data_IF_452198464795
#
_entry.id   IF_452198464795
#
_cell.length_a   1.000
_cell.length_b   1.000
_cell.length_c   1.000
_cell.angle_alpha   90.00
_cell.angle_beta   90.00
_cell.angle_gamma   90.00
#
_symmetry.space_group_name_H-M   'P 1'
#
loop_
_entity.id
_entity.type
_entity.pdbx_description
1 polymer ?
#
# COMPACT_ATOMS: atom_id res chain seq x y z
N UNK A 1 2.63 31.49 35.04
CA UNK A 1 4.02 31.01 34.98
C UNK A 1 4.30 29.90 34.09
N UNK A 2 3.48 30.12 32.85
CA UNK A 2 3.34 29.06 31.77
C UNK A 2 3.06 28.70 30.45
N UNK A 3 3.90 30.00 30.54
CA UNK A 3 4.66 30.30 28.68
C UNK A 3 5.83 29.97 28.53
N UNK A 4 7.01 29.41 29.44
CA UNK A 4 7.98 28.45 29.51
C UNK A 4 7.96 26.92 29.29
N UNK A 5 7.05 26.49 29.83
CA UNK A 5 6.54 24.88 29.64
C UNK A 5 5.79 24.37 28.55
N UNK A 6 4.98 25.61 27.75
CA UNK A 6 4.00 25.08 27.01
C UNK A 6 5.47 25.19 25.23
N UNK A 7 6.08 26.19 25.67
CA UNK A 7 7.40 26.85 24.00
C UNK A 7 7.87 25.25 24.44
N UNK A 8 8.58 24.78 25.63
CA UNK A 8 9.44 24.13 25.36
C UNK A 8 8.94 22.10 25.04
N UNK A 9 7.92 22.01 25.45
CA UNK A 9 6.70 21.33 24.99
C UNK A 9 6.61 21.28 22.91
N UNK A 10 6.28 22.03 22.62
CA UNK A 10 6.37 22.34 21.45
C UNK A 10 7.39 22.34 20.55
N UNK A 11 8.46 23.09 21.17
CA UNK A 11 9.34 22.72 20.12
C UNK A 11 10.21 20.87 20.61
N UNK A 12 10.24 20.35 21.45
CA UNK A 12 10.31 19.08 21.78
C UNK A 12 9.77 18.46 20.54
N UNK A 13 8.28 18.47 20.68
CA UNK A 13 7.50 17.60 19.82
C UNK A 13 8.04 18.15 18.11
N UNK A 14 8.45 19.64 17.70
CA UNK A 14 8.78 20.07 16.29
C UNK A 14 10.05 18.99 15.90
N UNK A 15 11.16 18.85 16.98
CA UNK A 15 12.39 18.35 16.88
C UNK A 15 12.13 16.21 16.81
N UNK A 16 10.94 16.11 17.51
CA UNK A 16 10.51 14.84 17.45
C UNK A 16 10.27 14.39 15.78
N UNK A 17 8.96 15.61 15.26
CA UNK A 17 8.66 15.16 14.31
C UNK A 17 9.62 14.82 12.86
N UNK A 18 10.86 16.08 13.34
CA UNK A 18 12.00 16.03 12.16
C UNK A 18 12.91 14.68 12.38
N UNK A 19 12.61 13.93 13.41
CA UNK A 19 13.52 12.93 13.46
C UNK A 19 12.73 11.99 12.88
N UNK A 20 11.86 11.53 13.12
CA UNK A 20 10.72 10.52 12.39
C UNK A 20 10.07 10.87 11.02
N UNK A 21 10.47 11.69 10.36
CA UNK A 21 10.60 11.99 8.82
C UNK A 21 11.82 11.47 8.08
N UNK A 22 12.88 11.03 9.22
CA UNK A 22 13.98 10.33 8.57
C UNK A 22 14.20 9.02 8.95
N UNK A 23 13.47 8.13 9.54
CA UNK A 23 13.27 7.10 9.79
C UNK A 23 12.09 6.03 8.26
N UNK A 24 12.54 5.11 7.96
CA UNK A 24 11.91 4.43 7.33
C UNK A 24 10.05 3.88 7.76
N UNK A 25 9.42 2.67 7.04
CA UNK A 25 8.39 2.61 7.46
C UNK A 25 8.18 1.34 8.65
N UNK A 26 9.37 1.00 8.56
CA UNK A 26 9.80 -0.14 9.64
C UNK A 26 10.32 0.28 11.21
N UNK A 27 11.07 1.77 11.25
CA UNK A 27 11.56 1.86 12.03
C UNK A 27 10.83 3.06 13.01
N UNK A 28 9.63 3.53 11.96
CA UNK A 28 8.69 4.49 12.63
C UNK A 28 7.66 3.21 13.13
N UNK A 29 7.08 1.79 12.60
CA UNK A 29 6.54 1.16 13.81
C UNK A 29 7.25 0.66 14.72
N UNK A 30 8.63 0.62 14.69
CA UNK A 30 9.32 0.06 15.85
C UNK A 30 9.08 1.84 17.27
N UNK A 31 8.97 2.66 16.66
CA UNK A 31 9.09 4.60 16.98
C UNK A 31 7.71 4.29 17.99
N UNK A 32 6.71 4.04 17.45
CA UNK A 32 5.09 3.67 17.78
C UNK A 32 5.18 2.96 19.04
N UNK A 33 5.48 2.14 19.45
CA UNK A 33 6.12 1.48 20.80
C UNK A 33 6.14 1.96 21.88
N UNK A 34 6.85 2.68 21.58
CA UNK A 34 8.18 3.74 22.71
C UNK A 34 6.96 4.46 23.97
N UNK A 35 6.10 4.79 23.59
CA UNK A 35 5.35 6.15 24.56
C UNK A 35 3.93 6.19 23.84
N UNK A 36 3.27 7.21 24.46
CA UNK A 36 1.63 7.62 23.38
C UNK A 36 2.20 8.51 22.36
N UNK A 37 2.77 9.56 22.98
CA UNK A 37 3.39 10.62 22.67
C UNK A 37 4.15 10.08 20.86
N UNK A 38 5.18 9.23 20.85
CA UNK A 38 5.50 8.65 20.04
C UNK A 38 5.13 7.85 19.00
N UNK A 39 3.92 7.44 19.98
CA UNK A 39 2.75 6.55 18.98
C UNK A 39 1.92 7.12 18.30
N UNK A 40 1.45 8.38 18.94
CA UNK A 40 0.56 9.75 18.22
C UNK A 40 1.30 10.01 16.88
N UNK A 41 2.74 10.42 17.35
CA UNK A 41 3.11 11.04 15.90
C UNK A 41 4.18 10.08 15.14
N UNK A 42 4.60 8.97 15.58
CA UNK A 42 5.13 8.05 14.36
C UNK A 42 4.05 7.43 13.59
N UNK A 43 2.75 6.99 13.84
CA UNK A 43 1.42 6.71 13.16
C UNK A 43 1.08 7.50 12.40
N UNK A 44 0.91 9.23 12.42
CA UNK A 44 0.47 10.42 11.63
C UNK A 44 1.04 9.94 10.44
N UNK A 45 0.03 9.91 9.60
CA UNK A 45 -0.21 9.87 8.17
C UNK A 45 0.86 10.32 7.32
N UNK A 46 0.74 11.85 7.69
CA UNK A 46 1.61 12.69 7.16
C UNK A 46 3.21 12.05 7.10
N UNK A 47 3.58 11.65 7.92
CA UNK A 47 4.85 11.05 8.71
C UNK A 47 4.95 9.41 7.78
N UNK A 48 4.43 8.60 8.02
CA UNK A 48 4.32 7.08 7.26
C UNK A 48 3.96 6.53 6.15
N UNK A 49 3.11 8.10 5.68
CA UNK A 49 2.69 7.69 4.01
C UNK A 49 4.09 7.89 3.26
N UNK A 50 5.14 8.99 3.35
CA UNK A 50 6.32 9.86 2.24
C UNK A 50 7.22 8.23 3.01
N UNK A 51 7.07 7.69 4.12
CA UNK A 51 8.14 6.99 4.42
C UNK A 51 8.17 5.87 3.56
N UNK A 52 6.60 5.33 3.81
CA UNK A 52 6.43 4.28 2.97
C UNK A 52 6.47 4.12 1.20
N UNK A 53 6.63 5.20 0.58
CA UNK A 53 6.81 5.81 -0.44
C UNK A 53 8.11 5.69 -1.09
N UNK A 54 8.56 6.23 0.12
CA UNK A 54 10.27 6.13 -0.70
C UNK A 54 11.16 5.38 -0.98
N UNK A 55 11.16 4.23 -0.44
CA UNK A 55 11.34 2.93 -1.11
C UNK A 55 11.53 2.58 -2.53
N UNK A 56 10.18 2.36 -3.04
CA UNK A 56 9.41 2.39 -4.16
C UNK A 56 8.99 3.77 -5.20
N UNK A 57 10.02 4.81 -4.96
CA UNK A 57 9.81 6.09 -5.70
C UNK A 57 8.40 6.21 -6.27
N UNK A 58 6.77 5.89 -5.72
CA UNK A 58 5.90 6.41 -5.54
C UNK A 58 6.01 7.92 -5.70
N UNK A 59 4.91 8.41 -6.75
CA UNK A 59 4.74 9.25 -6.85
C UNK A 59 3.76 9.61 -5.85
N UNK A 60 2.46 8.88 -6.01
CA UNK A 60 1.32 9.28 -4.94
C UNK A 60 0.76 7.57 -4.69
N UNK A 61 0.22 7.87 -3.48
CA UNK A 61 -0.69 6.62 -2.23
C UNK A 61 -1.65 7.65 -2.39
N UNK A 62 -2.77 7.03 -3.40
CA UNK A 62 -4.33 7.65 -2.71
C UNK A 62 -5.60 6.78 -1.96
N UNK A 63 -6.17 7.59 -1.28
CA UNK A 63 -7.36 6.51 -0.37
C UNK A 63 -6.73 6.60 1.10
N UNK A 64 -7.23 5.74 2.03
CA UNK A 64 -7.05 5.67 3.57
C UNK A 64 -7.00 4.34 4.01
N UNK A 65 -6.16 3.64 4.69
CA UNK A 65 -6.35 1.97 4.92
C UNK A 65 -7.08 2.24 6.29
N UNK A 66 -7.82 1.17 5.92
CA UNK A 66 -8.85 0.76 7.16
C UNK A 66 -8.21 0.65 8.03
N UNK A 67 -6.58 -0.15 8.29
CA UNK A 67 -6.12 -0.14 10.13
C UNK A 67 -4.83 0.61 9.57
N UNK A 68 -4.26 1.01 10.52
CA UNK A 68 -3.13 1.52 10.60
C UNK A 68 -1.76 0.36 10.59
N UNK A 69 -2.28 -0.77 10.58
CA UNK A 69 -1.37 -1.78 10.43
C UNK A 69 -0.88 -1.74 9.38
N UNK A 70 -1.64 -1.36 8.07
CA UNK A 70 -1.00 -1.17 6.97
C UNK A 70 0.57 -0.97 6.77
N UNK A 71 0.37 0.29 7.26
CA UNK A 71 1.69 1.06 7.04
C UNK A 71 3.18 0.50 7.54
N UNK A 72 2.87 -0.61 8.48
CA UNK A 72 4.02 -1.60 9.23
C UNK A 72 4.82 -2.85 8.73
N UNK A 73 4.46 -3.07 7.72
CA UNK A 73 5.17 -3.77 6.28
C UNK A 73 5.40 -3.28 4.96
N UNK A 74 6.77 -2.97 4.73
CA UNK A 74 7.02 -2.46 3.64
C UNK A 74 7.17 -3.26 2.68
N UNK A 75 5.95 -3.60 1.96
CA UNK A 75 6.95 -4.96 1.26
C UNK A 75 6.00 -5.06 -0.18
N UNK A 76 6.81 -5.65 -1.42
CA UNK A 76 6.33 -5.65 -2.85
C UNK A 76 5.36 -6.56 -3.11
N UNK A 77 5.05 -7.70 -2.13
CA UNK A 77 3.57 -8.04 -2.18
C UNK A 77 2.16 -7.72 -1.65
N UNK A 78 2.53 -6.14 -1.56
CA UNK A 78 1.45 -5.52 -0.68
C UNK A 78 0.83 -4.74 -2.52
N UNK A 79 1.61 -4.52 -3.23
CA UNK A 79 1.26 -3.67 -4.77
C UNK A 79 1.11 -5.03 -5.91
N UNK A 80 -0.35 -4.74 -6.28
CA UNK A 80 -0.69 -5.54 -7.66
C UNK A 80 -1.34 -4.65 -8.76
N UNK A 81 -0.88 -5.12 -9.90
CA UNK A 81 -1.74 -4.21 -10.72
C UNK A 81 -3.28 -4.81 -11.11
N UNK A 82 -4.29 -3.75 -11.31
CA UNK A 82 -5.83 -4.12 -11.76
C UNK A 82 -5.48 -4.96 -13.23
N UNK A 83 -6.30 -5.72 -13.33
CA UNK A 83 -6.20 -6.41 -14.68
C UNK A 83 -7.72 -6.78 -15.10
N UNK A 84 -8.59 -6.06 -15.77
CA UNK A 84 -9.84 -5.68 -16.30
C UNK A 84 -9.91 -7.07 -17.19
N UNK A 85 -11.05 -8.00 -16.74
CA UNK A 85 -11.20 -9.52 -17.32
C UNK A 85 -11.43 -8.98 -18.79
N UNK A 86 -10.75 -9.12 -19.65
CA UNK A 86 -11.55 -9.48 -21.44
C UNK A 86 -11.65 -10.90 -21.66
N UNK A 87 -12.83 -11.06 -22.57
CA UNK A 87 -13.29 -12.41 -22.78
C UNK A 87 -12.10 -13.39 -23.74
N UNK A 88 -10.59 -12.98 -23.88
CA UNK A 88 -9.91 -14.29 -24.50
C UNK A 88 -8.83 -14.47 -22.93
N UNK A 89 -9.55 -13.85 -22.03
CA UNK A 89 -8.03 -13.87 -20.51
C UNK A 89 -8.40 -14.88 -20.22
N UNK A 90 -7.36 -15.91 -20.10
CA UNK A 90 -7.24 -16.88 -18.86
C UNK A 90 -6.06 -16.70 -17.81
N UNK A 91 -6.01 -16.91 -16.40
CA UNK A 91 -4.91 -16.99 -16.08
C UNK A 91 -3.78 -17.38 -16.62
N UNK A 92 -3.57 -18.12 -16.90
CA UNK A 92 -2.41 -18.72 -17.58
C UNK A 92 -1.75 -17.77 -18.42
N UNK A 93 -2.31 -17.27 -19.59
CA UNK A 93 -2.43 -16.10 -20.59
C UNK A 93 -2.09 -15.09 -19.93
N UNK A 94 -2.49 -14.43 -18.62
CA UNK A 94 -2.09 -13.17 -17.58
C UNK A 94 -0.72 -13.35 -17.37
N UNK A 95 -0.69 -15.11 -16.59
CA UNK A 95 0.68 -15.22 -16.61
C UNK A 95 1.77 -15.10 -17.25
N UNK A 96 1.77 -15.36 -18.26
CA UNK A 96 2.49 -15.25 -19.16
C UNK A 96 2.88 -13.55 -19.80
N UNK A 97 1.52 -12.91 -20.09
CA UNK A 97 1.49 -11.56 -20.47
C UNK A 97 2.41 -10.54 -19.50
N UNK A 98 2.43 -10.80 -18.13
CA UNK A 98 2.64 -10.12 -17.00
C UNK A 98 4.07 -10.61 -16.56
N UNK A 99 4.57 -11.69 -17.11
CA UNK A 99 5.69 -12.58 -17.02
C UNK A 99 5.59 -12.94 -15.23
N UNK A 100 4.26 -13.32 -15.09
CA UNK A 100 3.65 -13.91 -13.43
C UNK A 100 3.83 -15.43 -13.45
N UNK A 101 4.22 -15.93 -12.38
CA UNK A 101 3.88 -17.35 -12.19
C UNK A 101 1.93 -17.63 -12.11
N UNK A 102 1.41 -18.17 -12.61
CA UNK A 102 0.30 -18.58 -12.68
C UNK A 102 -0.62 -18.87 -10.85
N UNK A 103 0.15 -19.77 -9.99
CA UNK A 103 0.03 -20.13 -8.62
C UNK A 103 0.19 -18.68 -8.31
N UNK A 104 0.82 -17.32 -8.45
CA UNK A 104 1.07 -15.88 -7.97
C UNK A 104 -0.28 -15.13 -7.74
N UNK A 105 -0.67 -15.28 -9.32
CA UNK A 105 -2.29 -14.91 -9.45
C UNK A 105 -3.28 -15.77 -8.70
N UNK A 106 -3.14 -17.07 -8.14
CA UNK A 106 -4.64 -17.80 -7.76
C UNK A 106 -4.38 -17.08 -6.42
N UNK A 107 -3.30 -17.35 -5.53
CA UNK A 107 -3.29 -16.91 -4.64
C UNK A 107 -3.56 -15.59 -3.81
N UNK A 108 -2.96 -14.94 -4.73
CA UNK A 108 -3.69 -13.42 -4.42
C UNK A 108 -4.69 -13.27 -4.67
N UNK A 109 -5.46 -14.06 -5.41
CA UNK A 109 -7.12 -13.54 -5.79
C UNK A 109 -7.85 -14.95 -4.86
N UNK A 110 -7.69 -15.63 -3.99
CA UNK A 110 -8.01 -16.53 -3.31
C UNK A 110 -8.90 -17.28 -4.38
N UNK A 111 -8.43 -17.83 -5.62
CA UNK A 111 -8.92 -18.82 -6.26
C UNK A 111 -8.75 -19.79 -6.07
N UNK A 112 -9.38 -21.08 -6.02
CA UNK A 112 -9.14 -22.59 -6.31
C UNK A 112 -9.12 -23.02 -6.94
N UNK A 113 -9.66 -22.25 -8.48
CA UNK A 113 -10.28 -23.23 -9.77
C UNK A 113 -9.40 -22.15 -10.59
N UNK A 114 -9.11 -22.25 -11.99
CA UNK A 114 -8.68 -21.42 -13.04
C UNK A 114 -10.67 -20.95 -14.06
N UNK A 115 -11.41 -21.56 -13.32
CA UNK A 115 -12.88 -21.37 -13.57
C UNK A 115 -13.25 -20.37 -13.19
N UNK A 116 -12.59 -20.23 -11.80
CA UNK A 116 -12.60 -18.54 -10.78
C UNK A 116 -12.86 -17.42 -11.56
N UNK A 117 -11.75 -17.58 -12.72
CA UNK A 117 -11.58 -16.34 -13.25
C UNK A 117 -13.04 -15.51 -13.85
N UNK A 118 -13.98 -16.19 -14.25
CA UNK A 118 -15.22 -15.99 -14.97
C UNK A 118 -16.16 -15.83 -13.90
N UNK A 119 -16.38 -15.44 -12.85
CA UNK A 119 -17.18 -14.77 -11.69
C UNK A 119 -16.67 -13.66 -11.21
N UNK A 120 -15.60 -13.13 -12.02
CA UNK A 120 -14.90 -11.32 -11.47
C UNK A 120 -14.68 -11.11 -13.04
N UNK A 121 -14.95 -9.48 -12.06
CA UNK A 121 -14.72 -8.38 -13.29
C UNK A 121 -12.69 -8.10 -13.17
N UNK A 122 -12.56 -8.64 -12.47
CA UNK A 122 -11.17 -8.07 -12.47
C UNK A 122 -10.32 -8.90 -11.87
N UNK A 123 -8.86 -9.28 -11.95
CA UNK A 123 -7.76 -9.88 -11.19
C UNK A 123 -6.56 -9.28 -10.90
N UNK A 124 -6.10 -9.30 -9.35
CA UNK A 124 -5.08 -8.58 -9.00
C UNK A 124 -3.82 -9.51 -9.43
N UNK A 125 -3.18 -8.39 -10.43
CA UNK A 125 -1.86 -9.28 -10.41
C UNK A 125 -0.42 -8.80 -10.04
N UNK A 126 0.35 -9.84 -9.05
CA UNK A 126 1.30 -9.38 -8.38
C UNK A 126 2.64 -8.66 -9.45
N UNK A 127 3.13 -7.87 -8.44
CA UNK A 127 4.12 -6.91 -8.90
C UNK A 127 4.93 -7.86 -8.30
N UNK A 128 6.20 -8.30 -9.39
CA UNK A 128 7.09 -8.45 -9.21
C UNK A 128 8.15 -7.87 -9.21
N UNK A 129 8.81 -6.98 -9.92
CA UNK A 129 9.56 -5.68 -9.99
C UNK A 129 8.94 -4.56 -9.58
N UNK A 130 9.99 -4.34 -9.15
CA UNK A 130 9.35 -2.85 -7.83
C UNK A 130 9.67 -1.73 -9.19
N UNK A 131 10.97 -1.52 -10.09
CA UNK A 131 10.56 -0.65 -10.84
C UNK A 131 9.85 -0.23 -11.71
N UNK A 132 8.45 -0.78 -11.79
CA UNK A 132 7.36 -0.62 -12.47
C UNK A 132 6.61 0.29 -11.48
N UNK A 133 6.99 0.58 -10.22
CA UNK A 133 5.88 1.35 -9.39
C UNK A 133 6.66 2.72 -9.26
N UNK A 134 7.47 3.02 -10.26
CA UNK A 134 8.62 4.59 -9.77
C UNK A 134 7.60 5.63 -10.72
N UNK A 135 7.56 6.55 -10.15
CA UNK A 135 6.89 7.29 -10.30
C UNK A 135 5.09 6.97 -10.28
N UNK A 136 4.72 6.05 -10.14
CA UNK A 136 3.29 5.63 -10.09
C UNK A 136 2.61 5.64 -9.21
N UNK A 137 1.26 5.90 -9.51
CA UNK A 137 0.24 6.08 -8.51
C UNK A 137 -0.87 5.02 -8.49
N UNK A 138 -0.75 4.72 -6.84
CA UNK A 138 -1.38 3.24 -6.42
C UNK A 138 -2.06 3.75 -5.87
N UNK A 139 -3.37 2.86 -5.47
CA UNK A 139 -4.89 3.09 -4.59
C UNK A 139 -4.75 2.13 -3.57
N UNK A 140 -5.18 2.65 -2.25
CA UNK A 140 -5.21 1.43 -1.40
C UNK A 140 -6.78 1.15 -1.48
N UNK A 141 -6.98 -0.26 -1.74
CA UNK A 141 -8.29 -1.12 -1.70
C UNK A 141 -8.43 -1.97 -0.75
N UNK A 142 -9.49 -1.96 -0.45
CA UNK A 142 -10.03 -3.16 0.23
C UNK A 142 -10.18 -4.77 -1.00
N UNK A 143 -9.63 -5.69 -1.13
CA UNK A 143 -9.88 -6.19 -2.10
C UNK A 143 -11.27 -7.42 -1.27
N UNK A 144 -12.41 -7.42 -2.04
CA UNK A 144 -13.17 -7.99 -1.60
C UNK A 144 -13.61 -9.20 -1.83
N UNK A 145 -12.99 -10.29 -2.71
CA UNK A 145 -12.61 -11.56 -2.36
C UNK A 145 -11.74 -12.24 -1.06
N UNK A 146 -10.31 -11.46 -1.11
CA UNK A 146 -9.61 -11.68 -0.11
C UNK A 146 -9.61 -11.11 1.37
N UNK A 147 -10.65 -10.02 1.53
CA UNK A 147 -10.48 -8.94 1.98
C UNK A 147 -9.08 -8.23 2.82
N UNK A 148 -8.69 -8.07 2.02
CA UNK A 148 -7.20 -7.67 2.35
C UNK A 148 -6.99 -6.36 1.79
N UNK A 149 -6.14 -5.82 2.02
CA UNK A 149 -5.73 -4.12 2.09
C UNK A 149 -4.45 -4.66 1.10
N UNK A 150 -4.74 -3.75 -0.31
CA UNK A 150 -3.77 -3.71 -1.37
C UNK A 150 -3.61 -2.50 -1.89
N UNK A 151 -2.29 -1.92 -2.13
CA UNK A 151 -2.35 -0.87 -2.98
C UNK A 151 -2.23 -1.56 -4.70
N UNK A 152 -3.10 -1.25 -5.27
CA UNK A 152 -3.54 -1.28 -6.51
C UNK A 152 -2.77 -0.01 -7.79
N UNK A 153 -2.40 -0.17 -8.79
CA UNK A 153 -1.61 -0.20 -9.52
C UNK A 153 -2.94 -0.33 -10.68
N UNK A 154 -3.48 0.89 -11.50
CA UNK A 154 -4.44 1.16 -12.78
C UNK A 154 -3.50 1.65 -13.81
N UNK A 155 -3.34 0.65 -14.93
CA UNK A 155 -2.50 0.89 -16.14
C UNK A 155 -3.14 2.20 -16.57
N UNK A 156 -4.40 2.06 -16.58
CA UNK A 156 -5.16 3.53 -17.07
C UNK A 156 -5.23 4.69 -16.27
N UNK A 157 -4.27 4.89 -15.46
CA UNK A 157 -3.73 5.81 -14.45
C UNK A 157 -5.38 6.22 -13.77
N UNK A 158 -6.02 5.75 -13.57
CA UNK A 158 -6.95 5.96 -12.78
C UNK A 158 -8.57 4.38 -12.11
N UNK A 159 -8.76 4.36 -11.39
CA UNK A 159 -9.65 3.34 -10.73
C UNK A 159 -11.11 3.62 -11.79
N UNK A 160 -11.44 2.43 -12.41
CA UNK A 160 -12.63 2.40 -13.08
C UNK A 160 -13.98 3.07 -11.92
N UNK A 161 -15.06 3.99 -12.08
CA UNK A 161 -15.55 4.91 -11.31
C UNK A 161 -16.79 4.19 -10.30
N UNK A 162 -16.63 2.55 -11.66
CA UNK A 162 -17.72 1.79 -10.74
C UNK A 162 -17.22 0.78 -9.69
N UNK A 163 -16.55 0.44 -9.74
CA UNK A 163 -15.40 -0.38 -8.70
C UNK A 163 -15.02 0.47 -7.15
N UNK A 164 -15.59 1.70 -7.08
CA UNK A 164 -15.47 2.52 -6.00
C UNK A 164 -16.87 2.76 -5.13
#
# INVERSE_FOLDING_TARGET
>A
MDSHVSLASFTCRDTLIMILRKLGARDLARASCVCRLWRDMASDDAIVRPAFMEPWKLKEIVGEPVSGSFWRENGIWKFAISHKIAREDSVTSLAKKYSVQVRDIKLLNNMTSDNDIYSRERLLIPIINPNSLINGICYIELDTYTKREVLVLYPGGQPDKKLM
#
